data_IF_211787414660
#
_entry.id   IF_211787414660
#
_cell.length_a   1.000
_cell.length_b   1.000
_cell.length_c   1.000
_cell.angle_alpha   90.00
_cell.angle_beta   90.00
_cell.angle_gamma   90.00
#
_symmetry.space_group_name_H-M   'P 1'
#
loop_
_entity.id
_entity.type
_entity.pdbx_description
1 polymer ?
#
# COMPACT_ATOMS: atom_id res chain seq x y z
N UNK A 1 -19.06 -0.99 31.94
CA UNK A 1 -18.54 -2.44 31.71
C UNK A 1 -20.24 -3.06 31.52
N UNK A 2 -20.49 -3.50 30.77
CA UNK A 2 -21.81 -4.14 30.84
C UNK A 2 -21.53 -5.50 31.64
N UNK A 3 -22.85 -5.99 31.97
CA UNK A 3 -22.57 -7.62 32.41
C UNK A 3 -23.36 -8.31 31.19
N UNK A 4 -22.59 -9.15 31.09
CA UNK A 4 -23.20 -10.43 30.49
C UNK A 4 -23.78 -11.70 31.63
N UNK A 5 -24.70 -11.76 31.36
CA UNK A 5 -25.32 -13.37 32.01
C UNK A 5 -24.50 -14.59 31.38
N UNK A 6 -24.25 -15.30 32.44
CA UNK A 6 -23.41 -16.84 32.13
C UNK A 6 -24.30 -17.26 30.75
N UNK A 7 -23.21 -17.77 29.96
CA UNK A 7 -24.18 -18.52 28.98
C UNK A 7 -24.34 -17.37 27.59
N UNK A 8 -24.12 -16.39 26.96
CA UNK A 8 -25.18 -15.62 26.66
C UNK A 8 -23.58 -15.23 25.54
N UNK A 9 -23.21 -16.34 24.81
CA UNK A 9 -22.37 -16.20 23.88
C UNK A 9 -22.24 -15.14 22.72
N UNK A 10 -23.68 -15.08 22.35
CA UNK A 10 -24.08 -14.45 21.24
C UNK A 10 -24.50 -12.73 21.23
N UNK A 11 -24.64 -12.28 23.19
CA UNK A 11 -23.90 -10.95 23.26
C UNK A 11 -22.95 -10.88 22.84
N UNK A 12 -22.20 -11.50 24.19
CA UNK A 12 -20.57 -11.46 24.30
C UNK A 12 -19.88 -11.29 22.78
N UNK A 13 -20.20 -12.04 22.00
CA UNK A 13 -19.75 -12.26 20.57
C UNK A 13 -20.08 -10.63 19.77
N UNK A 14 -21.10 -10.10 20.28
CA UNK A 14 -21.75 -9.05 19.03
C UNK A 14 -21.08 -8.15 19.92
N UNK A 15 -20.83 -7.99 21.32
CA UNK A 15 -20.04 -6.45 21.99
C UNK A 15 -18.95 -6.99 21.69
N UNK A 16 -18.08 -7.93 21.23
CA UNK A 16 -16.61 -7.86 20.98
C UNK A 16 -16.19 -7.79 20.02
N UNK A 17 -17.34 -8.13 18.81
CA UNK A 17 -17.43 -7.58 17.37
C UNK A 17 -17.43 -6.34 16.98
N UNK A 18 -18.37 -5.51 17.47
CA UNK A 18 -18.67 -4.32 17.94
C UNK A 18 -17.74 -3.80 18.35
N UNK A 19 -17.07 -3.79 19.11
CA UNK A 19 -15.89 -3.23 20.36
C UNK A 19 -14.42 -2.85 19.27
N UNK A 20 -14.15 -3.90 19.29
CA UNK A 20 -13.21 -4.59 17.89
C UNK A 20 -13.10 -3.89 16.51
N UNK A 21 -14.30 -3.98 16.16
CA UNK A 21 -14.77 -2.91 15.00
C UNK A 21 -14.59 -1.27 15.10
N UNK A 22 -14.82 -0.92 16.37
CA UNK A 22 -14.60 0.54 16.49
C UNK A 22 -13.44 0.77 16.91
N UNK A 23 -12.45 0.13 17.03
CA UNK A 23 -10.86 -0.19 17.48
C UNK A 23 -10.42 0.01 15.65
N UNK A 24 -10.29 -0.60 14.78
CA UNK A 24 -9.84 -0.59 13.83
C UNK A 24 -10.31 0.58 13.16
N UNK A 25 -9.29 1.46 13.02
CA UNK A 25 -8.62 2.56 12.14
C UNK A 25 -8.63 2.52 11.01
N UNK A 26 -9.47 4.00 10.51
CA UNK A 26 -9.71 3.60 8.90
C UNK A 26 -8.34 3.51 8.16
N UNK A 27 -8.71 3.42 7.08
CA UNK A 27 -7.73 2.78 6.14
C UNK A 27 -7.71 3.64 4.86
N UNK A 28 -7.10 4.53 4.39
CA UNK A 28 -6.64 4.94 3.27
C UNK A 28 -5.62 4.47 2.14
N UNK A 29 -5.85 4.79 0.97
CA UNK A 29 -5.27 4.34 0.01
C UNK A 29 -3.87 5.24 -0.37
N UNK A 30 -2.74 4.93 -0.54
CA UNK A 30 -1.55 5.73 -0.72
C UNK A 30 -1.00 5.58 -2.68
N UNK A 31 -1.25 5.89 -3.43
CA UNK A 31 -0.32 5.22 -4.57
C UNK A 31 0.72 5.99 -4.60
N UNK A 32 1.92 5.38 -4.81
CA UNK A 32 3.33 5.87 -4.71
C UNK A 32 3.54 6.36 -6.29
N UNK A 33 3.39 7.19 -6.85
CA UNK A 33 3.67 8.15 -8.05
C UNK A 33 5.33 8.36 -8.13
N UNK A 34 5.65 9.15 -7.33
CA UNK A 34 6.89 9.19 -6.94
C UNK A 34 8.13 8.63 -7.00
N UNK A 35 9.22 9.06 -7.69
CA UNK A 35 10.44 8.31 -7.62
C UNK A 35 11.40 9.15 -8.62
N UNK A 36 12.54 8.83 -9.02
CA UNK A 36 13.39 9.39 -9.78
C UNK A 36 12.95 9.22 -11.59
N UNK A 37 12.06 8.38 -11.79
CA UNK A 37 11.29 8.52 -13.23
C UNK A 37 11.47 9.39 -14.09
N UNK A 38 11.26 10.69 -13.55
CA UNK A 38 11.70 11.68 -14.65
C UNK A 38 13.06 12.01 -15.42
N UNK A 39 14.08 11.06 -14.98
CA UNK A 39 15.49 10.80 -15.52
C UNK A 39 15.33 10.08 -16.57
N UNK A 40 14.21 8.96 -16.72
CA UNK A 40 14.10 8.20 -18.49
C UNK A 40 12.96 8.89 -19.06
N UNK A 41 12.45 10.18 -18.84
CA UNK A 41 11.60 10.83 -19.73
C UNK A 41 10.16 10.73 -19.47
N UNK A 42 9.65 9.65 -18.70
CA UNK A 42 8.51 8.84 -18.82
C UNK A 42 7.66 8.83 -17.25
N UNK A 43 6.61 9.65 -17.07
CA UNK A 43 5.92 9.70 -15.60
C UNK A 43 5.11 8.30 -15.90
N UNK A 44 6.06 7.09 -14.74
CA UNK A 44 5.24 6.05 -14.56
C UNK A 44 3.76 5.98 -14.15
N UNK A 45 2.98 6.34 -13.35
CA UNK A 45 1.97 7.10 -13.19
C UNK A 45 0.74 7.31 -14.33
N UNK A 46 1.64 7.66 -15.39
CA UNK A 46 0.87 7.68 -16.71
C UNK A 46 0.76 6.97 -17.71
N UNK A 47 2.07 6.12 -17.62
CA UNK A 47 1.91 4.70 -18.47
C UNK A 47 0.16 3.90 -18.52
N UNK A 48 -0.19 3.78 -19.46
CA UNK A 48 -1.38 3.11 -19.68
C UNK A 48 -1.20 1.98 -20.03
N UNK A 49 -1.39 0.85 -19.17
CA UNK A 49 -1.41 -0.88 -19.35
C UNK A 49 -2.80 -1.37 -19.93
N UNK A 50 -3.57 -0.70 -19.63
CA UNK A 50 -5.45 -1.18 -19.81
C UNK A 50 -5.99 0.26 -20.68
N UNK A 51 -5.42 0.88 -21.42
CA UNK A 51 -6.56 1.92 -22.27
C UNK A 51 -7.09 3.22 -20.79
N UNK A 52 -5.80 3.16 -19.78
CA UNK A 52 -6.03 4.66 -18.81
C UNK A 52 -4.77 4.59 -18.08
N UNK A 53 -4.40 5.89 -17.54
CA UNK A 53 -3.26 5.99 -16.63
C UNK A 53 -3.05 5.15 -15.48
N UNK A 54 -1.82 4.43 -15.38
CA UNK A 54 -2.16 3.30 -14.42
C UNK A 54 -2.26 3.88 -12.72
N UNK A 55 -1.92 5.35 -12.74
CA UNK A 55 -2.75 6.15 -11.12
C UNK A 55 -4.05 5.74 -11.16
N UNK A 56 -4.99 6.14 -12.25
CA UNK A 56 -6.06 6.21 -12.52
C UNK A 56 -6.80 4.42 -12.44
N UNK A 57 -6.28 3.45 -12.56
CA UNK A 57 -6.36 2.14 -12.71
C UNK A 57 -6.00 2.16 -11.24
N UNK A 58 -5.14 1.84 -10.43
CA UNK A 58 -4.75 2.13 -9.37
C UNK A 58 -5.92 2.61 -8.46
N UNK A 59 -6.53 4.19 -8.72
CA UNK A 59 -7.79 4.87 -8.05
C UNK A 59 -8.69 3.63 -7.59
N UNK A 60 -9.00 3.45 -8.97
CA UNK A 60 -10.20 2.75 -9.05
C UNK A 60 -10.14 1.33 -8.38
N UNK A 61 -9.55 0.57 -8.58
CA UNK A 61 -8.54 -0.55 -7.59
C UNK A 61 -8.71 -0.33 -5.99
N UNK A 62 -8.23 0.19 -5.79
CA UNK A 62 -7.99 0.75 -4.03
C UNK A 62 -9.60 1.03 -3.89
N UNK A 63 -10.44 2.13 -4.35
CA UNK A 63 -11.81 2.50 -4.12
C UNK A 63 -12.62 1.81 -3.26
N UNK A 64 -12.65 0.35 -3.52
CA UNK A 64 -13.81 -0.55 -2.69
C UNK A 64 -13.16 -0.99 -1.59
N UNK A 65 -11.96 -0.75 -1.17
CA UNK A 65 -10.96 -0.97 0.25
C UNK A 65 -10.79 -0.12 1.05
N UNK A 66 -10.56 1.54 0.52
CA UNK A 66 -10.39 2.38 1.34
C UNK A 66 -11.49 3.57 1.30
N UNK A 67 -11.22 5.01 2.67
CA UNK A 67 -12.52 5.27 2.82
C UNK A 67 -11.99 6.73 1.91
N UNK A 68 -10.31 6.74 1.58
CA UNK A 68 -9.58 7.82 0.81
C UNK A 68 -8.87 7.57 -0.23
N UNK A 69 -8.51 7.71 -1.58
CA UNK A 69 -6.95 7.40 -2.00
C UNK A 69 -6.42 8.29 -2.21
N UNK A 70 -5.03 8.62 -1.75
CA UNK A 70 -4.36 9.81 -2.44
C UNK A 70 -3.46 9.41 -3.67
N UNK A 71 -2.91 9.95 -4.38
CA UNK A 71 -1.34 9.94 -4.88
C UNK A 71 -0.56 10.42 -4.29
N UNK A 72 0.66 10.28 -4.17
CA UNK A 72 1.70 10.57 -3.20
C UNK A 72 3.20 11.07 -4.41
N UNK A 73 3.10 12.57 -4.36
CA UNK A 73 3.90 12.91 -5.51
C UNK A 73 4.42 13.95 -5.01
N UNK A 74 5.45 14.45 -6.11
CA UNK A 74 6.47 16.00 -5.99
C UNK A 74 5.59 17.16 -6.12
N UNK A 75 6.14 18.31 -5.23
CA UNK A 75 5.44 19.45 -5.23
C UNK A 75 4.74 19.74 -7.85
N UNK A 76 6.03 19.36 -8.06
CA UNK A 76 5.21 19.97 -9.18
C UNK A 76 4.46 19.33 -10.18
N UNK A 77 3.66 17.63 -9.58
CA UNK A 77 3.18 17.36 -9.76
C UNK A 77 1.77 17.07 -9.22
N UNK A 78 1.25 17.88 -8.23
CA UNK A 78 0.38 17.79 -7.51
C UNK A 78 -0.48 18.07 -8.69
N UNK A 79 -0.77 19.35 -9.21
CA UNK A 79 -1.57 19.48 -10.72
C UNK A 79 -2.06 18.20 -11.51
N UNK A 80 -1.38 17.42 -11.50
CA UNK A 80 -1.87 16.40 -12.43
C UNK A 80 -2.58 15.25 -12.30
N UNK A 81 -3.03 15.39 -10.48
CA UNK A 81 -3.68 14.23 -9.96
C UNK A 81 -4.81 15.14 -8.53
N UNK A 82 -6.16 14.76 -8.82
CA UNK A 82 -7.28 15.23 -8.76
C UNK A 82 -7.15 15.24 -6.84
N UNK A 83 -6.72 13.93 -6.23
CA UNK A 83 -6.51 13.88 -4.47
C UNK A 83 -4.84 13.36 -4.14
N UNK A 84 -4.42 14.55 -4.19
CA UNK A 84 -2.69 14.25 -3.85
C UNK A 84 -1.76 14.55 -2.22
N UNK A 85 -1.19 13.95 -1.70
CA UNK A 85 -0.37 14.41 -1.30
C UNK A 85 1.13 14.91 -1.24
N UNK A 86 1.37 16.18 -0.80
CA UNK A 86 2.89 15.93 -1.60
C UNK A 86 3.73 16.02 -0.88
N UNK A 87 5.01 15.00 -1.14
CA UNK A 87 6.12 14.68 -0.54
C UNK A 87 6.75 15.44 0.47
N UNK A 88 6.47 15.47 1.69
CA UNK A 88 7.59 16.32 3.00
C UNK A 88 8.96 15.73 2.74
N UNK A 89 9.11 14.39 2.49
CA UNK A 89 10.25 14.02 2.69
C UNK A 89 11.03 13.49 1.54
N UNK A 90 11.89 14.66 1.15
CA UNK A 90 11.94 14.90 -0.54
C UNK A 90 13.13 13.86 -0.43
N UNK A 91 13.69 12.75 -1.70
CA UNK A 91 14.54 12.31 -1.86
C UNK A 91 14.64 10.91 -0.94
N UNK A 92 13.22 10.38 -0.19
CA UNK A 92 13.12 9.37 0.20
C UNK A 92 13.00 8.37 -0.30
N UNK A 93 12.64 8.42 -1.51
CA UNK A 93 12.00 7.67 -2.33
C UNK A 93 10.45 6.86 -1.83
N UNK A 94 10.26 5.69 -1.67
CA UNK A 94 8.56 5.18 -0.69
C UNK A 94 8.83 5.64 0.24
N UNK A 95 9.54 5.63 1.23
CA UNK A 95 9.38 6.01 2.48
C UNK A 95 8.85 7.41 2.70
N UNK A 96 9.41 8.22 1.98
CA UNK A 96 9.38 9.74 2.03
C UNK A 96 7.29 9.69 1.35
N UNK A 97 7.11 9.15 1.00
CA UNK A 97 5.97 9.08 0.55
C UNK A 97 4.82 8.51 1.32
N UNK A 98 4.92 7.48 2.13
CA UNK A 98 3.99 6.60 3.06
C UNK A 98 4.37 7.78 4.61
N UNK A 99 6.04 8.67 4.78
CA UNK A 99 5.75 9.64 5.85
C UNK A 99 5.33 10.97 5.13
N UNK A 100 5.10 11.13 4.23
CA UNK A 100 4.20 12.33 4.48
C UNK A 100 2.69 12.28 4.02
N UNK A 101 2.34 11.01 4.18
CA UNK A 101 0.87 10.16 4.17
C UNK A 101 0.62 9.97 5.74
N UNK A 102 1.22 9.45 6.65
CA UNK A 102 1.37 10.02 8.04
C UNK A 102 1.36 11.25 8.74
N UNK A 103 1.96 12.04 8.22
CA UNK A 103 2.07 13.31 8.67
C UNK A 103 0.88 14.24 8.03
N UNK A 104 0.05 13.92 7.21
CA UNK A 104 -1.34 14.28 6.59
C UNK A 104 -2.03 13.82 7.54
N UNK A 105 -2.35 12.72 8.00
CA UNK A 105 -2.99 12.12 8.57
C UNK A 105 -2.48 10.95 9.08
N UNK A 106 -1.95 10.73 11.17
CA UNK A 106 -1.54 9.97 11.84
C UNK A 106 -2.40 9.27 12.19
N UNK A 107 -3.47 8.96 12.45
CA UNK A 107 -4.57 8.44 13.26
C UNK A 107 -5.39 7.59 12.34
N UNK A 108 -4.52 7.35 10.85
CA UNK A 108 -5.36 6.38 10.10
C UNK A 108 -3.74 5.17 9.55
N UNK A 109 -4.83 4.08 9.50
CA UNK A 109 -3.59 3.10 8.54
C UNK A 109 -3.74 3.47 6.75
N UNK A 110 -2.62 3.35 6.61
CA UNK A 110 -2.09 3.47 5.20
C UNK A 110 -1.82 2.61 4.12
N UNK A 111 -3.12 2.41 3.10
CA UNK A 111 -2.59 0.71 1.66
C UNK A 111 -1.64 1.72 0.94
N UNK A 112 -0.25 1.48 1.23
CA UNK A 112 0.78 1.99 -0.13
C UNK A 112 0.92 1.05 -1.41
N UNK A 113 0.40 1.71 -2.05
CA UNK A 113 0.78 0.53 -3.61
C UNK A 113 1.43 1.80 -4.64
N UNK A 114 2.72 1.00 -5.15
CA UNK A 114 3.75 1.59 -6.28
C UNK A 114 2.94 1.40 -7.74
N UNK A 115 3.29 2.76 -8.38
CA UNK A 115 2.50 2.72 -9.75
C UNK A 115 3.30 1.71 -10.60
N UNK A 116 4.50 1.06 -9.90
CA UNK A 116 5.65 0.01 -11.29
C UNK A 116 5.24 -1.17 -10.65
N UNK A 117 4.21 -1.44 -10.47
CA UNK A 117 2.95 -3.03 -9.82
C UNK A 117 2.16 -2.97 -11.14
N UNK A 118 1.94 -2.65 -12.11
CA UNK A 118 0.81 -2.83 -13.08
C UNK A 118 0.13 -4.20 -13.28
N UNK A 119 0.30 -5.40 -12.61
CA UNK A 119 -0.41 -6.63 -12.60
C UNK A 119 -1.33 -6.73 -11.34
N UNK A 120 -1.25 -5.72 -10.66
CA UNK A 120 -2.18 -5.58 -9.25
C UNK A 120 -3.12 -6.05 -9.45
N UNK A 121 -4.25 -6.99 -9.12
CA UNK A 121 -5.28 -7.04 -8.62
C UNK A 121 -6.45 -6.84 -7.71
N UNK A 122 -8.00 -7.16 -7.96
CA UNK A 122 -8.90 -6.99 -7.29
C UNK A 122 -8.44 -7.78 -5.75
N UNK A 123 -8.29 -9.12 -6.39
CA UNK A 123 -8.29 -10.46 -5.61
C UNK A 123 -7.15 -10.28 -4.65
N UNK A 124 -5.99 -9.57 -5.12
CA UNK A 124 -4.73 -9.54 -4.30
C UNK A 124 -5.21 -8.23 -3.13
N UNK A 125 -5.60 -7.32 -3.87
CA UNK A 125 -5.89 -6.70 -2.52
C UNK A 125 -6.68 -6.68 -1.10
N UNK A 126 -8.22 -7.52 -1.89
CA UNK A 126 -8.77 -8.26 -0.87
C UNK A 126 -8.23 -9.05 0.22
N UNK A 127 -7.23 -10.09 -0.55
CA UNK A 127 -6.59 -10.93 0.32
C UNK A 127 -5.62 -10.10 1.15
N UNK A 128 -5.37 -9.09 1.49
CA UNK A 128 -4.66 -8.34 1.85
C UNK A 128 -5.02 -7.81 3.05
N UNK A 129 -6.48 -7.16 2.38
CA UNK A 129 -7.45 -6.66 3.49
C UNK A 129 -7.59 -7.41 4.09
N UNK A 130 -8.73 -8.12 3.73
CA UNK A 130 -8.88 -9.62 4.44
C UNK A 130 -7.87 -10.06 5.68
N UNK A 131 -6.85 -10.06 5.29
CA UNK A 131 -5.40 -10.61 6.67
C UNK A 131 -5.23 -9.21 7.30
N UNK A 132 -5.54 -8.07 7.18
CA UNK A 132 -5.38 -6.79 7.52
C UNK A 132 -4.99 -7.19 9.19
N UNK A 133 -3.92 -6.69 10.04
CA UNK A 133 -3.74 -6.96 11.32
C UNK A 133 -3.18 -5.49 12.24
N UNK A 134 -4.18 -5.05 12.60
CA UNK A 134 -4.26 -3.36 13.66
C UNK A 134 -3.41 -3.82 15.01
N UNK A 135 -3.06 -4.70 15.60
CA UNK A 135 -2.20 -5.28 16.38
C UNK A 135 -0.60 -5.82 15.75
N UNK A 136 -0.01 -5.46 14.45
CA UNK A 136 0.78 -4.90 13.97
C UNK A 136 1.46 -4.04 13.72
N UNK A 137 2.75 -3.68 13.31
CA UNK A 137 3.35 -2.89 12.57
C UNK A 137 2.49 -2.41 11.05
N UNK A 138 2.57 -3.83 10.48
CA UNK A 138 2.13 -3.56 9.09
C UNK A 138 1.82 -5.13 8.88
N UNK A 139 0.72 -4.79 7.58
CA UNK A 139 0.18 -6.33 7.14
C UNK A 139 1.20 -6.24 5.41
N UNK A 140 1.69 -7.12 5.14
CA UNK A 140 2.38 -7.07 3.60
C UNK A 140 2.56 -8.30 3.27
N UNK A 141 2.63 -8.84 2.08
CA UNK A 141 3.36 -9.91 1.38
C UNK A 141 4.38 -10.40 1.70
N UNK A 142 4.62 -11.93 0.98
CA UNK A 142 6.21 -12.46 1.11
C UNK A 142 6.80 -12.24 -0.47
N UNK A 143 7.90 -12.10 -0.65
CA UNK A 143 8.07 -11.95 -1.91
C UNK A 143 9.12 -13.14 -1.92
N UNK A 144 8.47 -14.05 -2.45
CA UNK A 144 9.85 -15.43 -2.60
C UNK A 144 10.58 -15.29 -3.57
N UNK A 145 11.00 -14.58 -4.55
CA UNK A 145 11.78 -14.52 -5.32
C UNK A 145 12.79 -13.61 -4.61
N UNK A 146 12.54 -12.58 -3.70
CA UNK A 146 13.48 -11.62 -3.03
C UNK A 146 13.70 -12.63 -1.58
N UNK A 147 12.95 -13.15 -1.21
CA UNK A 147 12.84 -13.61 0.13
C UNK A 147 12.79 -12.93 1.80
N UNK A 148 12.08 -11.26 1.38
CA UNK A 148 11.78 -10.65 2.23
C UNK A 148 10.33 -10.32 2.19
N UNK A 149 9.82 -9.49 3.40
CA UNK A 149 8.63 -8.69 2.74
C UNK A 149 8.28 -7.18 1.98
N UNK A 150 7.11 -7.51 1.36
CA UNK A 150 7.28 -6.19 0.23
C UNK A 150 6.70 -5.44 0.85
N UNK A 151 7.34 -4.46 0.74
CA UNK A 151 6.88 -3.17 1.18
C UNK A 151 5.92 -2.04 0.34
N UNK A 152 5.84 -2.65 -1.10
CA UNK A 152 5.20 -1.64 -1.95
C UNK A 152 3.93 -2.17 -2.48
N UNK A 153 3.40 -2.78 -1.61
CA UNK A 153 1.84 -3.70 -1.31
C UNK A 153 2.13 -3.89 -0.31
N UNK A 154 1.63 -2.59 0.88
CA UNK A 154 1.38 -3.08 2.68
C UNK A 154 0.60 -1.90 2.97
N UNK A 155 0.33 -2.46 4.22
CA UNK A 155 -0.80 -1.70 5.28
C UNK A 155 -0.42 -1.57 6.25
N UNK A 156 0.20 0.02 6.15
CA UNK A 156 0.86 0.21 7.45
C UNK A 156 -0.23 0.99 8.70
N UNK A 157 0.00 0.22 9.70
CA UNK A 157 -0.90 0.73 10.73
C UNK A 157 0.03 2.58 11.20
N UNK A 158 -0.88 2.63 12.15
CA UNK A 158 -0.48 4.18 12.77
C UNK A 158 0.77 4.13 13.25
N UNK A 159 0.91 3.03 13.89
CA UNK A 159 2.34 2.63 14.94
C UNK A 159 3.38 2.94 14.02
N UNK A 160 3.29 2.72 12.32
CA UNK A 160 5.00 2.52 11.72
C UNK A 160 4.94 3.99 11.34
N UNK A 161 4.16 4.77 11.89
CA UNK A 161 4.75 6.27 11.72
C UNK A 161 6.42 6.33 12.35
N UNK A 162 6.32 6.37 13.40
CA UNK A 162 7.07 6.20 14.94
C UNK A 162 8.44 5.47 14.45
N UNK A 163 8.00 3.91 14.06
CA UNK A 163 9.38 3.08 13.45
C UNK A 163 9.88 3.37 11.90
N UNK A 164 8.83 4.02 10.92
CA UNK A 164 9.78 4.41 9.48
C UNK A 164 10.64 6.11 9.99
N UNK A 165 10.37 6.98 11.08
CA UNK A 165 10.79 8.04 11.39
C UNK A 165 12.33 7.48 11.95
N UNK A 166 12.13 6.31 12.98
CA UNK A 166 13.57 5.98 13.52
C UNK A 166 14.97 5.20 12.39
N UNK A 167 14.11 4.92 11.94
CA UNK A 167 15.14 3.38 10.45
C UNK A 167 15.74 4.82 9.56
N UNK A 168 14.45 5.76 9.03
CA UNK A 168 15.03 7.25 8.47
C UNK A 168 16.20 7.86 9.21
N UNK A 169 16.08 8.32 10.54
CA UNK A 169 17.04 8.40 11.02
C UNK A 169 18.35 7.94 11.00
N UNK A 170 18.39 6.98 10.84
CA UNK A 170 20.08 6.22 11.59
C UNK A 170 20.07 5.49 9.79
N UNK A 171 19.79 6.39 8.82
CA UNK A 171 20.16 6.50 7.38
C UNK A 171 19.07 5.43 6.46
N UNK A 172 18.47 4.57 6.94
CA UNK A 172 17.53 3.85 6.12
C UNK A 172 16.50 4.30 5.57
N UNK A 173 16.54 4.65 4.18
CA UNK A 173 15.45 5.32 3.18
C UNK A 173 14.46 4.22 2.57
N UNK A 174 15.05 2.76 2.86
CA UNK A 174 13.87 1.54 1.90
C UNK A 174 13.02 1.11 3.08
N UNK A 175 11.47 0.96 2.93
CA UNK A 175 10.56 0.84 4.00
C UNK A 175 10.69 -0.54 4.30
N UNK A 176 11.37 -1.50 3.27
CA UNK A 176 11.94 -3.07 3.74
C UNK A 176 12.38 -3.26 4.77
N UNK A 177 13.38 -2.48 5.41
CA UNK A 177 14.45 -2.44 6.34
C UNK A 177 13.48 -2.21 7.67
N UNK A 178 12.31 -1.08 8.05
CA UNK A 178 11.54 -1.73 8.86
C UNK A 178 10.88 -2.49 9.28
N UNK A 179 9.97 -3.19 7.98
CA UNK A 179 9.40 -4.46 7.83
C UNK A 179 10.09 -5.23 8.53
N UNK A 180 11.20 -5.67 8.11
CA UNK A 180 12.32 -6.94 8.51
C UNK A 180 12.68 -6.97 10.06
N UNK A 181 12.58 -5.51 10.26
CA UNK A 181 13.11 -5.39 12.06
C UNK A 181 12.08 -4.61 12.95
N UNK A 182 10.34 -5.14 12.51
CA UNK A 182 9.09 -5.49 13.05
C UNK A 182 7.87 -6.42 13.29
N UNK A 183 7.57 -6.18 14.55
CA UNK A 183 6.42 -7.10 14.12
C UNK A 183 5.35 -6.67 13.23
N UNK A 184 5.21 -7.82 12.15
CA UNK A 184 4.20 -7.66 10.93
C UNK A 184 3.57 -8.63 10.72
N UNK A 185 2.24 -8.42 10.32
CA UNK A 185 1.45 -9.93 9.50
C UNK A 185 2.22 -10.23 7.82
N UNK A 186 2.82 -11.29 7.85
CA UNK A 186 2.72 -11.53 6.35
C UNK A 186 1.85 -12.76 5.84
N UNK A 187 1.39 -12.78 4.75
CA UNK A 187 0.55 -12.79 3.91
C UNK A 187 1.16 -13.61 2.58
N UNK A 188 0.70 -14.97 2.64
CA UNK A 188 1.33 -15.30 1.08
C UNK A 188 0.46 -14.70 0.13
N UNK A 189 1.11 -14.97 -1.15
CA UNK A 189 0.34 -14.40 -2.22
C UNK A 189 0.19 -16.04 -2.94
N UNK A 190 -0.85 -15.86 -3.66
CA UNK A 190 -1.53 -17.20 -4.70
C UNK A 190 -0.59 -17.13 -6.22
N UNK A 191 -0.40 -15.72 -6.30
CA UNK A 191 0.11 -15.36 -7.74
C UNK A 191 1.60 -14.14 -7.57
N UNK A 192 2.59 -14.73 -7.76
CA UNK A 192 3.64 -13.91 -7.45
C UNK A 192 4.18 -13.12 -9.04
N UNK A 193 2.96 -13.29 -9.90
CA UNK A 193 3.53 -12.21 -10.93
C UNK A 193 2.98 -11.15 -10.98
N UNK A 194 2.17 -11.03 -10.02
CA UNK A 194 0.68 -9.62 -9.49
C UNK A 194 2.95 -8.89 -9.05
N UNK A 195 3.82 -9.08 -8.46
CA UNK A 195 4.57 -8.38 -8.18
C UNK A 195 5.75 -7.96 -9.52
N UNK A 196 5.62 -8.34 -10.24
CA UNK A 196 6.26 -8.07 -11.82
C UNK A 196 6.17 -6.47 -11.78
N UNK A 197 7.38 -5.93 -11.77
CA UNK A 197 7.84 -4.38 -11.75
C UNK A 197 7.90 -3.57 -13.11
N UNK A 198 7.49 -3.17 -13.58
CA UNK A 198 7.91 -2.05 -15.37
C UNK A 198 8.78 -1.54 -15.33
N UNK A 199 10.09 -1.23 -14.26
CA UNK A 199 11.24 -0.86 -13.85
C UNK A 199 12.01 -0.39 -15.43
N UNK A 200 12.22 -1.52 -16.27
CA UNK A 200 12.75 -1.66 -17.90
C UNK A 200 12.06 -1.33 -18.69
N UNK A 201 12.46 -1.16 -19.92
CA UNK A 201 11.73 -2.04 -21.31
C UNK A 201 11.62 -3.06 -21.54
N UNK A 202 12.09 -3.84 -20.92
CA UNK A 202 12.26 -5.42 -21.00
C UNK A 202 10.95 -5.74 -20.23
N UNK A 203 10.76 -5.31 -18.72
CA UNK A 203 9.72 -5.15 -18.28
C UNK A 203 8.51 -4.84 -18.62
N UNK A 204 8.41 -4.42 -18.78
CA UNK A 204 7.36 -3.45 -19.29
C UNK A 204 6.16 -4.10 -20.47
N UNK A 205 7.28 -4.57 -21.89
CA UNK A 205 6.77 -5.78 -23.08
C UNK A 205 6.13 -7.03 -21.85
N UNK A 206 7.11 -7.10 -20.81
CA UNK A 206 6.48 -8.54 -20.22
C UNK A 206 5.06 -8.50 -19.75
N UNK A 207 4.98 -7.53 -19.22
CA UNK A 207 3.55 -6.98 -18.39
C UNK A 207 2.86 -6.73 -19.66
N UNK A 208 3.11 -6.34 -20.44
CA UNK A 208 1.96 -6.53 -22.26
C UNK A 208 1.38 -7.34 -22.67
N UNK A 209 2.78 -8.39 -22.48
CA UNK A 209 2.14 -9.64 -22.61
C UNK A 209 1.42 -10.49 -22.30
N UNK A 210 1.59 -10.63 -20.84
CA UNK A 210 0.93 -11.20 -19.65
C UNK A 210 -0.58 -10.69 -19.72
N UNK A 211 -1.08 -9.51 -19.75
CA UNK A 211 -2.26 -8.87 -20.25
C UNK A 211 -2.92 -9.06 -21.01
N UNK A 212 -2.49 -9.21 -22.70
CA UNK A 212 -2.67 -9.36 -23.37
C UNK A 212 -3.09 -11.06 -23.99
N UNK A 213 -2.54 -11.71 -22.92
CA UNK A 213 -2.90 -13.46 -22.48
C UNK A 213 -3.63 -13.61 -21.71
N UNK A 214 -4.18 -12.56 -20.50
CA UNK A 214 -5.19 -12.72 -20.27
C UNK A 214 -6.60 -12.42 -20.86
N UNK A 215 -6.61 -11.46 -21.67
CA UNK A 215 -7.95 -10.94 -22.26
C UNK A 215 -8.39 -11.77 -23.38
N UNK A 216 -7.89 -13.07 -23.38
CA UNK A 216 -8.24 -13.80 -24.83
C UNK A 216 -8.77 -15.33 -23.80
#
# INVERSE_FOLDING_TARGET
IPFFLENDLVSISSFITSFVSKQITPLNGLILSGGESLRMGTNKAAIEYRGIPQHQHLNQLLKPFCDEVYVSCRKEQVHLFDNTIEDSFIGMGPTGGILSAFRKNPNVAWLSVACDIPLLNYDTILKLTKHRNPMKMATCFYNSTTKFPEPLITIWEPRAFSVLLYFLSQGYNCPRKALINSEIEIVELDDESVLLNSNTQENKKEVFEYLTRKNK
#
